data_IF_044233832702
#
_entry.id   IF_044233832702
#
_cell.length_a   1.000
_cell.length_b   1.000
_cell.length_c   1.000
_cell.angle_alpha   90.00
_cell.angle_beta   90.00
_cell.angle_gamma   90.00
#
_symmetry.space_group_name_H-M   'P 1'
#
loop_
_entity.id
_entity.type
_entity.pdbx_description
1 polymer ?
#
# COMPACT_ATOMS: atom_id res chain seq x y z
N UNK A 1 9.49 7.39 -8.93
CA UNK A 1 8.97 8.17 -10.21
C UNK A 1 7.80 7.07 -10.98
N UNK A 2 6.38 8.30 -11.38
CA UNK A 2 6.52 7.30 -12.63
C UNK A 2 7.12 6.96 -13.68
N UNK A 3 6.36 5.75 -14.36
CA UNK A 3 7.34 5.28 -15.63
C UNK A 3 6.27 6.27 -16.79
N UNK A 4 7.51 6.14 -17.97
CA UNK A 4 6.80 7.08 -18.98
C UNK A 4 5.71 6.57 -19.75
N UNK A 5 5.54 4.95 -19.26
CA UNK A 5 4.93 3.99 -20.37
C UNK A 5 3.79 3.49 -19.33
N UNK A 6 2.68 3.40 -19.40
CA UNK A 6 2.01 2.97 -18.51
C UNK A 6 2.24 1.23 -18.15
N UNK A 7 2.35 0.58 -17.17
CA UNK A 7 2.85 -0.63 -17.34
C UNK A 7 1.56 -1.50 -18.14
N UNK A 8 1.17 -2.61 -18.02
CA UNK A 8 0.00 -3.58 -18.44
C UNK A 8 -0.45 -4.39 -17.36
N UNK A 9 -1.60 -4.48 -17.27
CA UNK A 9 -2.49 -5.13 -16.51
C UNK A 9 -1.85 -6.53 -15.72
N UNK A 10 -1.22 -7.11 -16.33
CA UNK A 10 -0.79 -8.04 -15.87
C UNK A 10 0.63 -7.97 -14.58
N UNK A 11 1.38 -7.06 -15.42
CA UNK A 11 2.45 -6.29 -14.80
C UNK A 11 1.84 -5.83 -13.49
N UNK A 12 1.01 -4.52 -13.49
CA UNK A 12 0.33 -4.14 -12.40
C UNK A 12 0.14 -5.35 -11.15
N UNK A 13 -0.30 -6.34 -11.70
CA UNK A 13 -1.39 -7.44 -11.36
C UNK A 13 -0.32 -8.00 -10.29
N UNK A 14 0.39 -8.78 -11.18
CA UNK A 14 1.98 -8.93 -10.58
C UNK A 14 2.73 -8.40 -8.98
N UNK A 15 2.76 -7.65 -9.31
CA UNK A 15 3.31 -6.43 -8.11
C UNK A 15 2.47 -6.39 -7.35
N UNK A 16 1.93 -6.07 -7.73
CA UNK A 16 0.43 -6.03 -6.27
C UNK A 16 0.36 -7.01 -5.62
N UNK A 17 -0.15 -8.60 -6.04
CA UNK A 17 0.19 -9.94 -5.72
C UNK A 17 1.75 -10.08 -4.81
N UNK A 18 2.99 -9.09 -5.35
CA UNK A 18 4.07 -9.99 -5.09
C UNK A 18 4.22 -9.38 -3.55
N UNK A 19 3.83 -7.82 -3.26
CA UNK A 19 3.96 -7.02 -2.32
C UNK A 19 2.51 -7.27 -1.13
N UNK A 20 1.62 -7.46 -1.53
CA UNK A 20 0.47 -8.36 -0.49
C UNK A 20 1.17 -9.17 0.32
N UNK A 21 2.24 -10.57 -0.69
CA UNK A 21 2.55 -11.67 -0.18
C UNK A 21 3.91 -11.37 1.11
N UNK A 22 3.85 -10.16 0.78
CA UNK A 22 4.95 -9.81 2.14
C UNK A 22 3.85 -9.34 3.44
N UNK A 23 2.84 -8.87 3.18
CA UNK A 23 2.44 -8.92 4.70
C UNK A 23 1.83 -9.88 5.99
N UNK A 24 1.96 -10.35 6.70
CA UNK A 24 1.93 -11.37 7.75
C UNK A 24 0.57 -11.82 7.66
N UNK A 25 -0.41 -11.34 7.47
CA UNK A 25 -1.98 -12.03 6.87
C UNK A 25 -2.09 -12.92 5.98
N UNK A 26 -0.83 -13.14 5.04
CA UNK A 26 -0.54 -13.63 3.93
C UNK A 26 0.46 -15.02 3.78
N UNK A 27 1.50 -14.79 5.39
CA UNK A 27 2.08 -16.01 5.24
C UNK A 27 1.10 -17.46 5.29
N UNK A 28 2.10 -18.24 4.72
CA UNK A 28 0.83 -19.95 5.25
C UNK A 28 1.02 -20.62 6.49
N UNK A 29 1.90 -20.18 7.47
CA UNK A 29 2.50 -20.77 8.29
C UNK A 29 2.11 -19.70 9.45
N UNK A 30 1.48 -18.38 9.04
CA UNK A 30 1.34 -17.34 10.33
C UNK A 30 0.31 -17.64 11.48
N UNK A 31 0.38 -17.99 12.72
CA UNK A 31 -0.55 -17.76 13.56
C UNK A 31 -0.62 -16.62 14.56
N UNK A 32 -1.80 -16.23 14.02
CA UNK A 32 -2.31 -14.81 14.48
C UNK A 32 -3.07 -14.82 15.91
N UNK A 33 -2.30 -14.22 17.25
CA UNK A 33 -3.07 -14.56 18.38
C UNK A 33 -3.83 -12.91 19.16
N UNK A 34 -3.86 -11.91 17.91
CA UNK A 34 -3.96 -10.81 18.02
C UNK A 34 -4.87 -10.66 17.95
N UNK A 35 -5.70 -9.47 18.34
CA UNK A 35 -6.99 -8.89 18.34
C UNK A 35 -6.77 -8.08 16.63
N UNK A 36 -5.94 -7.60 16.29
CA UNK A 36 -5.72 -6.89 14.78
C UNK A 36 -4.66 -7.98 13.82
N UNK A 37 -5.20 -8.91 13.35
CA UNK A 37 -4.51 -10.08 12.24
C UNK A 37 -4.87 -9.91 11.41
N UNK A 38 -5.25 -9.21 10.31
CA UNK A 38 -5.84 -8.80 9.01
C UNK A 38 -7.18 -9.75 8.54
N UNK A 39 -7.55 -10.48 9.89
CA UNK A 39 -8.31 -11.70 9.16
C UNK A 39 -9.83 -11.17 8.30
N UNK A 40 -9.67 -11.98 6.96
CA UNK A 40 -10.85 -11.15 6.18
C UNK A 40 -11.65 -12.49 6.25
N UNK A 41 -12.75 -12.24 6.73
CA UNK A 41 -14.52 -13.66 6.16
C UNK A 41 -14.70 -13.88 4.73
N UNK A 42 -15.04 -12.31 4.53
CA UNK A 42 -15.21 -12.86 2.75
C UNK A 42 -14.59 -12.49 1.91
N UNK A 43 -14.52 -13.91 0.93
CA UNK A 43 -13.59 -14.16 -0.01
C UNK A 43 -13.52 -12.75 -1.03
N UNK A 44 -14.68 -12.38 -1.12
CA UNK A 44 -14.75 -11.23 -2.58
C UNK A 44 -13.93 -9.92 -1.90
N UNK A 45 -14.34 -9.93 -0.81
CA UNK A 45 -13.51 -8.44 0.11
C UNK A 45 -12.11 -8.89 -0.35
N UNK A 46 -11.45 -9.97 0.39
CA UNK A 46 -9.86 -10.45 0.09
C UNK A 46 -9.83 -10.40 -1.23
N UNK A 47 -10.39 -10.68 -2.23
CA UNK A 47 -10.05 -10.65 -3.63
C UNK A 47 -9.83 -9.14 -3.75
N UNK A 48 -10.81 -8.27 -3.80
CA UNK A 48 -10.89 -7.02 -4.20
C UNK A 48 -9.60 -6.47 -4.08
N UNK A 49 -9.40 -6.56 -2.67
CA UNK A 49 -8.21 -5.81 -1.71
C UNK A 49 -6.75 -6.71 -1.93
N UNK A 50 -6.79 -7.15 -2.96
CA UNK A 50 -5.48 -8.22 -3.79
C UNK A 50 -4.87 -8.58 -2.05
N UNK A 51 -5.72 -9.12 -0.84
CA UNK A 51 -5.51 -9.90 0.00
C UNK A 51 -4.71 -8.98 1.47
N UNK A 52 -4.62 -7.48 0.76
CA UNK A 52 -4.08 -6.39 1.80
C UNK A 52 -4.95 -6.05 2.79
N UNK A 53 -4.68 -6.49 3.76
CA UNK A 53 -5.82 -6.24 5.51
C UNK A 53 -4.94 -5.36 6.64
N UNK A 54 -4.16 -5.20 6.51
CA UNK A 54 -3.63 -4.21 7.63
C UNK A 54 -3.78 -2.65 7.53
N UNK A 55 -4.14 -2.40 6.40
CA UNK A 55 -3.75 -1.23 6.20
C UNK A 55 -2.29 -0.11 5.87
N UNK A 56 -2.63 1.54 6.11
CA UNK A 56 -1.40 2.13 6.69
C UNK A 56 -0.90 2.56 7.50
N UNK A 57 0.60 2.54 7.92
CA UNK A 57 0.82 3.12 9.08
C UNK A 57 0.48 2.59 10.52
N UNK A 58 1.10 3.35 11.72
CA UNK A 58 1.17 2.46 13.09
C UNK A 58 0.47 3.25 13.44
N UNK A 59 -0.66 3.16 14.73
CA UNK A 59 -1.10 3.62 15.62
C UNK A 59 -0.51 5.07 16.51
N UNK A 60 0.72 5.49 16.02
CA UNK A 60 1.37 6.78 16.63
C UNK A 60 2.06 7.72 14.89
N UNK A 61 2.07 6.95 14.04
CA UNK A 61 2.59 7.44 12.43
C UNK A 61 2.13 7.41 11.55
N UNK A 62 1.00 8.01 10.74
CA UNK A 62 0.55 7.01 9.47
C UNK A 62 1.59 6.52 8.30
N UNK A 63 3.04 7.84 8.61
CA UNK A 63 3.64 7.54 7.63
C UNK A 63 5.29 6.36 7.97
N UNK A 64 4.96 6.08 9.22
CA UNK A 64 5.82 4.70 9.45
C UNK A 64 5.62 3.37 9.21
N UNK A 65 6.71 3.04 8.28
CA UNK A 65 6.11 1.67 8.38
C UNK A 65 5.52 0.37 9.31
N UNK A 66 4.84 -0.37 8.92
CA UNK A 66 4.11 -0.97 9.91
C UNK A 66 4.88 -2.61 9.59
N UNK A 67 5.60 -3.21 10.84
CA UNK A 67 5.73 -4.59 10.73
C UNK A 67 4.89 -5.85 10.52
N UNK A 68 3.81 -5.83 11.20
CA UNK A 68 2.78 -6.84 10.46
C UNK A 68 2.70 -6.58 8.83
N UNK A 69 3.15 -5.38 8.40
CA UNK A 69 2.57 -4.90 6.94
C UNK A 69 2.98 -4.47 6.53
N UNK A 70 4.68 -5.49 5.74
CA UNK A 70 5.73 -4.87 4.90
C UNK A 70 5.28 -4.58 3.44
N UNK A 71 4.33 -5.16 2.78
CA UNK A 71 3.95 -4.94 1.71
C UNK A 71 3.20 -3.92 1.53
N UNK A 72 1.98 -3.69 2.67
CA UNK A 72 1.35 -2.16 2.25
C UNK A 72 2.11 -1.11 2.52
N UNK A 73 3.34 -1.26 3.41
CA UNK A 73 4.28 -0.25 3.76
C UNK A 73 4.68 0.17 2.80
N UNK A 74 5.55 -0.85 1.97
CA UNK A 74 6.31 -0.36 0.45
C UNK A 74 5.54 0.23 -0.56
N UNK A 75 4.00 -0.33 -0.47
CA UNK A 75 3.28 0.21 -1.62
C UNK A 75 2.70 1.22 -1.24
N UNK A 76 2.72 1.80 -0.02
CA UNK A 76 3.00 3.39 1.16
C UNK A 76 3.48 4.12 0.37
N UNK A 77 4.63 3.99 0.51
CA UNK A 77 6.19 4.76 0.27
C UNK A 77 5.80 5.14 -0.87
N UNK A 78 5.93 3.87 -1.77
CA UNK A 78 6.12 3.92 -3.50
C UNK A 78 4.63 5.00 -3.81
N UNK A 79 3.53 4.83 -3.39
CA UNK A 79 2.09 5.91 -3.64
C UNK A 79 3.01 7.37 -3.28
N UNK A 80 3.47 7.59 -2.60
CA UNK A 80 3.77 8.73 -1.82
C UNK A 80 4.84 8.78 -2.89
N UNK A 81 5.63 8.70 -3.35
CA UNK A 81 6.91 8.95 -4.58
C UNK A 81 5.88 9.45 -5.88
N UNK A 82 5.05 8.34 -5.95
CA UNK A 82 4.34 8.59 -7.38
C UNK A 82 3.74 9.78 -7.50
N UNK A 83 3.02 9.85 -6.16
CA UNK A 83 2.24 11.16 -5.96
C UNK A 83 2.80 12.43 -6.25
N UNK A 84 4.26 12.66 -4.95
CA UNK A 84 5.26 13.49 -5.35
C UNK A 84 5.61 13.69 -6.77
N UNK A 85 5.94 13.01 -7.61
CA UNK A 85 6.26 12.66 -9.56
C UNK A 85 5.16 13.04 -9.99
N UNK A 86 3.72 13.16 -9.62
CA UNK A 86 2.81 13.76 -10.27
C UNK A 86 2.74 15.36 -9.94
N UNK A 87 2.97 15.73 -8.95
CA UNK A 87 2.57 16.88 -8.97
C UNK A 87 4.19 17.63 -9.25
N UNK A 88 5.12 17.24 -9.12
CA UNK A 88 6.33 17.74 -9.66
C UNK A 88 6.00 18.08 -11.72
N UNK A 89 5.24 17.18 -11.84
CA UNK A 89 4.67 16.52 -13.82
C UNK A 89 3.73 18.23 -14.05
N UNK A 90 2.49 18.15 -12.94
CA UNK A 90 2.05 18.80 -13.08
C UNK A 90 1.94 20.81 -12.94
N UNK A 91 3.70 20.76 -12.88
CA UNK A 91 4.37 22.16 -12.10
C UNK A 91 4.60 22.64 -11.09
N UNK A 92 4.61 21.97 -9.76
CA UNK A 92 4.66 21.88 -8.76
C UNK A 92 5.97 21.70 -8.42
N UNK A 93 6.98 21.88 -9.17
CA UNK A 93 8.74 21.68 -9.23
C UNK A 93 8.96 21.55 -7.74
N UNK A 94 8.70 21.95 -6.98
CA UNK A 94 9.27 22.83 -5.42
C UNK A 94 8.68 21.22 -4.61
N UNK A 95 7.93 20.68 -5.01
CA UNK A 95 7.73 19.62 -3.97
C UNK A 95 8.68 18.74 -3.40
N UNK A 96 8.71 17.96 -2.40
CA UNK A 96 10.16 17.44 -2.02
C UNK A 96 9.08 15.86 -1.67
N UNK A 97 8.59 16.00 -0.97
CA UNK A 97 7.49 14.89 -0.16
C UNK A 97 6.01 14.97 -0.56
N UNK A 98 5.18 14.25 -0.54
CA UNK A 98 3.88 14.11 -0.77
C UNK A 98 3.46 12.93 0.30
N UNK A 99 2.46 12.72 1.10
CA UNK A 99 1.46 12.27 1.70
C UNK A 99 -0.39 12.02 1.44
N UNK A 100 -0.15 10.63 0.75
CA UNK A 100 -1.60 10.56 0.35
C UNK A 100 -2.29 9.97 1.87
N UNK A 101 -3.13 10.36 1.66
CA UNK A 101 -4.43 10.41 3.34
C UNK A 101 -5.80 9.93 2.45
N UNK A 102 -5.76 9.05 3.21
CA UNK A 102 -7.25 8.54 3.17
C UNK A 102 -8.35 9.41 3.57
N UNK A 103 -8.23 10.58 3.11
CA UNK A 103 -9.56 11.74 3.97
C UNK A 103 -9.93 12.20 2.37
N UNK A 104 -11.26 13.03 2.77
CA UNK A 104 -11.59 14.07 1.27
C UNK A 104 -10.68 15.46 1.96
N UNK A 105 -10.59 16.19 0.83
CA UNK A 105 -10.23 17.71 0.97
C UNK A 105 -10.89 18.43 2.12
N UNK A 106 -11.99 18.31 2.31
CA UNK A 106 -12.86 19.16 3.05
C UNK A 106 -14.61 18.73 2.25
#
# INVERSE_FOLDING_TARGET
RMPEKGWDEATLRLVIHELAALDSNTFVDNAGVGEREGRVICPLVAQRHFGLAHGIGRSGDIAEPQPKAAGSSLIYTLTNALAADALKRAGCAGVSECTVLPLATG
#
